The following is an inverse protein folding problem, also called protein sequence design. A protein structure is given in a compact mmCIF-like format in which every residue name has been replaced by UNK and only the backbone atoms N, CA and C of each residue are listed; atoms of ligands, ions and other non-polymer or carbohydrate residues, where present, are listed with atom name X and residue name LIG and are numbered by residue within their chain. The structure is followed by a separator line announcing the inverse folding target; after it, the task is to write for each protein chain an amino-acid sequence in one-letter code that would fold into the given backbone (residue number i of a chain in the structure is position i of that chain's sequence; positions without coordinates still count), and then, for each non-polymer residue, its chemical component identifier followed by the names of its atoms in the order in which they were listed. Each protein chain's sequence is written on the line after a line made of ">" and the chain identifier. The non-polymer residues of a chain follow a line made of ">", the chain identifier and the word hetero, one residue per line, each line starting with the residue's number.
data_IF_430256476179
#
_entry.id   IF_430256476179
#
_cell.length_a   1.000
_cell.length_b   1.000
_cell.length_c   1.000
_cell.angle_alpha   90.00
_cell.angle_beta   90.00
_cell.angle_gamma   90.00
#
_symmetry.space_group_name_H-M   'P 1'
#
loop_
_entity.id
_entity.type
_entity.pdbx_description
1 polymer ?
#
# COMPACT_ATOMS: atom_id res chain seq x y z
N UNK A 1 -9.27 41.50 32.26
CA UNK A 1 -10.21 41.48 31.10
C UNK A 1 -10.87 39.64 31.23
N UNK A 2 -12.41 39.71 30.98
CA UNK A 2 -12.93 38.86 30.60
C UNK A 2 -12.59 37.28 29.84
N UNK A 3 -12.96 36.02 29.61
CA UNK A 3 -12.32 35.32 28.79
C UNK A 3 -12.94 35.71 27.73
N UNK A 4 -12.30 35.73 26.13
CA UNK A 4 -12.45 36.01 25.39
C UNK A 4 -13.88 35.26 23.93
N UNK A 5 -14.63 35.73 23.43
CA UNK A 5 -15.07 34.83 22.31
C UNK A 5 -14.62 33.51 21.83
N UNK A 6 -13.04 34.14 21.59
CA UNK A 6 -12.24 32.77 21.48
C UNK A 6 -11.98 31.72 22.48
N UNK A 7 -11.90 31.84 23.68
CA UNK A 7 -11.69 31.30 24.82
C UNK A 7 -13.51 30.46 24.82
N UNK A 8 -13.92 31.30 24.65
CA UNK A 8 -15.41 30.40 25.02
C UNK A 8 -15.64 29.41 23.61
N UNK A 9 -14.95 29.41 22.70
CA UNK A 9 -15.30 28.97 21.46
C UNK A 9 -14.20 26.96 21.73
N UNK A 10 -14.79 25.95 20.77
CA UNK A 10 -13.82 25.10 20.41
C UNK A 10 -12.62 25.20 19.84
N UNK A 11 -12.66 26.46 19.32
CA UNK A 11 -11.75 26.33 18.08
C UNK A 11 -10.45 26.49 18.58
N UNK A 12 -9.96 26.99 19.64
CA UNK A 12 -7.94 26.74 20.17
C UNK A 12 -7.71 24.96 20.41
N UNK A 13 -8.98 24.20 20.81
CA UNK A 13 -9.10 22.67 20.90
C UNK A 13 -8.60 22.53 19.42
N UNK A 14 -9.55 23.02 18.50
CA UNK A 14 -9.62 22.44 17.19
C UNK A 14 -8.20 22.86 16.35
N UNK A 15 -7.93 23.89 16.49
CA UNK A 15 -6.33 24.23 16.20
C UNK A 15 -5.01 23.24 16.54
N UNK A 16 -5.29 23.21 18.18
CA UNK A 16 -4.62 22.19 18.66
C UNK A 16 -3.95 20.68 17.61
N UNK A 17 -5.17 20.04 17.77
CA UNK A 17 -5.47 19.21 17.25
C UNK A 17 -5.08 19.11 16.06
N UNK A 18 -5.16 20.03 14.86
CA UNK A 18 -5.05 20.00 13.90
C UNK A 18 -3.12 19.79 14.05
N UNK A 19 -2.32 19.95 14.85
CA UNK A 19 -1.10 20.11 14.96
C UNK A 19 -0.97 18.12 15.26
N UNK A 20 -1.59 17.29 15.18
CA UNK A 20 -1.17 15.79 15.05
C UNK A 20 -1.05 15.33 13.58
N UNK A 21 -1.37 16.45 12.83
CA UNK A 21 -1.38 15.99 11.01
C UNK A 21 0.30 16.52 10.52
N UNK A 22 0.93 17.22 11.20
CA UNK A 22 2.16 17.40 11.35
C UNK A 22 3.24 16.52 11.70
N UNK A 23 3.09 16.01 13.02
CA UNK A 23 3.61 15.27 13.98
C UNK A 23 3.88 13.58 13.42
N UNK A 24 4.99 13.93 12.71
CA UNK A 24 5.63 12.28 12.61
C UNK A 24 4.91 11.57 13.70
N UNK A 25 5.27 10.23 12.98
CA UNK A 25 5.41 9.02 13.63
C UNK A 25 6.73 8.44 14.27
N UNK A 26 7.75 9.42 15.28
CA UNK A 26 9.01 9.52 15.68
C UNK A 26 9.80 7.12 15.36
N UNK A 27 9.16 6.71 15.77
CA UNK A 27 9.37 5.05 15.87
C UNK A 27 10.19 4.81 14.07
N UNK A 28 9.52 5.52 13.00
CA UNK A 28 9.37 5.43 11.92
C UNK A 28 10.54 6.28 11.30
N UNK A 29 11.41 7.39 11.97
CA UNK A 29 12.07 8.29 11.01
C UNK A 29 14.01 7.62 11.37
N UNK A 30 13.79 6.54 11.59
CA UNK A 30 15.54 5.76 11.56
C UNK A 30 15.47 5.12 10.20
N UNK A 31 14.32 5.07 9.83
CA UNK A 31 14.44 3.84 8.37
C UNK A 31 13.31 4.55 7.84
N UNK A 32 12.24 5.43 7.69
CA UNK A 32 11.64 5.87 6.81
C UNK A 32 11.54 7.45 6.78
N UNK A 33 11.48 7.77 5.51
CA UNK A 33 12.08 9.30 5.00
C UNK A 33 10.89 10.38 5.67
N UNK A 34 9.61 10.19 4.88
CA UNK A 34 8.43 10.57 5.27
C UNK A 34 7.53 9.70 5.86
N UNK A 35 7.25 9.19 6.94
CA UNK A 35 6.51 8.42 7.67
C UNK A 35 5.09 9.43 7.92
N UNK A 36 4.04 8.16 8.16
CA UNK A 36 3.06 9.06 8.72
C UNK A 36 2.85 10.14 9.91
N UNK A 37 1.64 10.50 9.93
CA UNK A 37 1.32 11.27 10.98
C UNK A 37 0.23 10.96 12.06
N UNK A 38 0.66 11.01 13.04
CA UNK A 38 0.06 10.67 14.68
C UNK A 38 -0.90 10.43 14.12
N UNK A 39 -2.22 11.40 13.38
CA UNK A 39 -3.12 11.46 13.15
C UNK A 39 -3.51 10.28 12.26
N UNK A 40 -2.79 10.07 11.23
CA UNK A 40 -2.70 8.59 10.28
C UNK A 40 -2.96 7.47 11.11
N UNK A 41 -2.32 7.51 11.82
CA UNK A 41 -2.16 5.93 12.51
C UNK A 41 -3.87 6.12 13.28
N UNK A 42 -3.79 7.20 14.01
CA UNK A 42 -5.23 7.28 15.12
C UNK A 42 -6.51 6.90 14.43
N UNK A 43 -6.87 7.70 12.99
CA UNK A 43 -7.55 7.07 11.75
C UNK A 43 -7.57 5.26 11.65
N UNK A 44 -6.32 4.98 11.56
CA UNK A 44 -6.79 3.56 10.96
C UNK A 44 -6.79 2.85 11.84
N UNK A 45 -6.22 3.21 13.07
CA UNK A 45 -6.51 2.49 14.41
C UNK A 45 -8.37 2.67 14.66
N UNK A 46 -8.85 3.68 14.38
CA UNK A 46 -9.95 4.36 14.52
C UNK A 46 -11.01 3.06 13.71
N UNK A 47 -10.52 3.06 12.36
CA UNK A 47 -11.29 2.13 11.15
C UNK A 47 -10.91 0.68 11.85
N UNK A 48 -10.26 0.16 12.61
CA UNK A 48 -9.66 -1.48 13.15
C UNK A 48 -10.85 -1.67 14.47
N UNK A 49 -10.78 -0.41 15.06
CA UNK A 49 -12.30 -0.77 16.51
C UNK A 49 -13.11 -0.54 16.14
N UNK A 50 -13.41 -0.49 14.50
CA UNK A 50 -15.22 -0.98 14.04
C UNK A 50 -15.43 -2.22 14.05
N UNK A 51 -14.75 -2.76 14.37
CA UNK A 51 -14.16 -4.82 13.85
C UNK A 51 -14.08 -5.23 15.60
N UNK A 52 -14.73 -4.03 16.56
CA UNK A 52 -14.52 -4.73 18.05
C UNK A 52 -15.52 -5.91 17.91
N UNK A 53 -15.50 -7.00 18.57
CA UNK A 53 -16.50 -7.93 18.86
C UNK A 53 -17.81 -7.59 19.57
N UNK A 54 -18.94 -7.90 19.34
CA UNK A 54 -20.08 -7.51 19.73
C UNK A 54 -20.04 -7.54 21.48
N UNK A 55 -19.61 -8.48 22.21
CA UNK A 55 -19.07 -8.00 23.49
C UNK A 55 -18.29 -6.96 24.10
N UNK A 56 -17.88 -6.18 23.23
CA UNK A 56 -17.27 -4.99 23.48
C UNK A 56 -18.32 -3.90 22.98
N UNK A 57 -17.85 -2.53 23.73
CA UNK A 57 -18.62 -1.41 23.35
C UNK A 57 -17.42 -0.74 22.29
N UNK A 58 -18.11 -0.82 20.73
CA UNK A 58 -17.58 -0.56 19.87
C UNK A 58 -17.03 1.10 19.25
N UNK A 59 -18.28 1.86 20.10
CA UNK A 59 -18.06 3.51 19.84
C UNK A 59 -17.35 3.96 21.32
N UNK A 60 -17.04 3.22 22.21
CA UNK A 60 -15.85 3.46 23.47
C UNK A 60 -14.68 3.08 23.09
N UNK A 61 -14.76 1.88 22.08
CA UNK A 61 -13.26 1.39 21.67
C UNK A 61 -12.53 2.69 20.23
N UNK A 62 -13.52 3.09 19.48
CA UNK A 62 -13.61 4.37 18.50
C UNK A 62 -12.52 5.12 19.22
N UNK A 63 -13.45 5.72 20.55
CA UNK A 63 -13.85 6.71 20.47
C UNK A 63 -12.35 7.17 21.66
N UNK A 64 -11.86 5.82 22.03
CA UNK A 64 -10.43 5.71 22.99
C UNK A 64 -8.99 5.86 21.83
N UNK A 65 -9.40 5.07 20.63
CA UNK A 65 -9.00 5.38 19.67
C UNK A 65 -8.26 6.94 19.20
N UNK A 66 -9.68 7.08 18.92
CA UNK A 66 -8.96 8.65 18.38
C UNK A 66 -8.47 10.01 19.75
N UNK A 67 -8.79 9.44 21.02
CA UNK A 67 -8.22 10.11 21.98
C UNK A 67 -6.52 9.52 22.88
N UNK A 68 -6.29 8.34 22.82
CA UNK A 68 -5.17 7.73 23.24
C UNK A 68 -3.80 8.57 22.83
N UNK A 69 -3.63 8.95 21.80
CA UNK A 69 -2.34 9.64 21.37
C UNK A 69 -2.64 10.84 21.32
N UNK A 70 -3.68 11.69 21.91
CA UNK A 70 -4.08 13.33 21.73
C UNK A 70 -3.05 14.07 22.75
N UNK A 71 -2.27 13.76 23.10
CA UNK A 71 -1.67 14.44 24.42
C UNK A 71 -0.03 14.64 23.15
N UNK A 72 -0.09 14.02 22.10
CA UNK A 72 1.22 14.08 21.50
C UNK A 72 0.87 15.58 20.55
N UNK A 73 -0.05 16.29 20.55
CA UNK A 73 -0.56 17.37 19.84
C UNK A 73 0.20 18.81 20.68
N UNK A 74 0.34 18.22 21.95
CA UNK A 74 1.49 18.80 22.84
C UNK A 74 2.07 18.80 23.24
N UNK A 75 2.98 17.59 23.15
CA UNK A 75 4.38 16.72 23.85
C UNK A 75 4.85 16.31 22.51
N UNK A 76 4.39 15.77 21.82
CA UNK A 76 5.15 15.03 20.63
C UNK A 76 4.72 13.44 20.63
N UNK A 77 5.34 13.15 19.62
CA UNK A 77 5.50 11.23 19.72
C UNK A 77 7.10 11.37 20.04
N UNK A 78 6.74 10.93 21.42
CA UNK A 78 8.15 10.24 22.47
C UNK A 78 8.26 9.00 21.85
N UNK A 79 9.23 8.73 21.47
CA UNK A 79 9.48 7.29 21.00
C UNK A 79 10.69 6.70 22.29
N UNK A 80 10.28 5.16 22.01
CA UNK A 80 10.79 4.10 23.20
C UNK A 80 12.79 4.05 22.73
N UNK A 81 13.17 4.68 21.78
CA UNK A 81 14.57 4.64 21.60
C UNK A 81 15.30 6.29 22.10
N UNK A 82 14.29 7.06 22.32
CA UNK A 82 14.26 8.42 22.95
C UNK A 82 15.21 8.31 24.51
N UNK A 83 14.92 6.91 25.03
CA UNK A 83 15.69 6.58 26.58
C UNK A 83 14.51 7.78 27.88
N UNK A 84 13.16 8.46 27.27
CA UNK A 84 12.76 8.85 28.48
C UNK A 84 11.82 7.58 29.16
N UNK A 85 12.23 8.21 30.43
CA UNK A 85 11.41 6.98 31.74
C UNK A 85 10.25 7.23 31.27
N UNK A 86 9.50 6.08 31.42
CA UNK A 86 7.62 5.62 31.43
C UNK A 86 7.09 6.64 32.18
N UNK A 87 7.68 7.04 33.28
CA UNK A 87 6.71 7.65 34.46
C UNK A 87 7.00 8.79 33.90
N UNK A 88 8.07 9.32 33.61
CA UNK A 88 8.12 10.88 32.55
C UNK A 88 7.42 11.27 31.76
N UNK A 89 7.45 10.63 30.54
CA UNK A 89 6.54 10.44 29.46
C UNK A 89 5.23 10.51 30.29
N UNK A 90 4.66 9.34 30.91
CA UNK A 90 3.28 9.72 31.50
C UNK A 90 2.68 10.75 31.92
N UNK A 91 3.23 11.69 32.85
CA UNK A 91 3.61 12.46 33.39
C UNK A 91 3.52 13.40 32.10
N UNK A 92 4.51 13.35 31.19
CA UNK A 92 4.42 14.95 30.38
C UNK A 92 3.42 14.58 29.56
N UNK A 93 2.90 13.71 29.12
CA UNK A 93 1.55 13.18 28.39
C UNK A 93 0.03 13.61 29.36
N UNK A 94 0.19 13.65 30.23
CA UNK A 94 -1.04 14.09 31.52
C UNK A 94 -1.16 15.35 31.38
N UNK A 95 -0.57 16.27 31.36
CA UNK A 95 0.16 17.34 31.11
C UNK A 95 -0.72 17.77 29.78
N UNK A 96 -0.12 17.19 28.76
CA UNK A 96 -0.97 17.64 27.43
C UNK A 96 -2.29 17.37 27.27
N UNK A 97 -3.41 16.46 27.92
CA UNK A 97 -4.42 15.93 27.82
C UNK A 97 -4.90 17.14 29.41
N UNK A 98 -4.07 17.39 30.44
CA UNK A 98 -5.07 18.11 31.33
C UNK A 98 -5.17 19.70 30.54
N UNK A 99 -3.94 20.28 29.55
CA UNK A 99 -4.36 21.10 28.71
C UNK A 99 -5.42 21.12 27.80
N UNK A 100 -5.67 20.08 27.15
CA UNK A 100 -6.57 19.84 26.40
C UNK A 100 -7.74 20.19 26.98
N UNK A 101 -8.09 19.73 28.19
CA UNK A 101 -9.65 19.87 29.29
C UNK A 101 -9.85 21.54 29.29
N UNK A 102 -8.62 22.11 29.57
CA UNK A 102 -8.55 23.61 29.99
C UNK A 102 -8.88 23.93 28.64
N UNK A 103 -8.47 24.12 27.25
CA UNK A 103 -8.77 24.53 26.34
C UNK A 103 -10.50 24.37 25.94
N UNK A 104 -11.37 23.11 26.87
CA UNK A 104 -12.60 23.14 26.41
C UNK A 104 -13.40 23.07 27.96
N UNK A 105 -12.39 24.13 28.75
CA UNK A 105 -13.68 23.96 29.85
C UNK A 105 -14.55 25.21 30.05
N UNK A 106 -14.35 26.02 29.14
CA UNK A 106 -15.33 27.04 28.81
C UNK A 106 -16.16 26.93 27.92
N UNK A 107 -16.52 26.28 27.01
CA UNK A 107 -16.74 25.63 25.55
C UNK A 107 -17.78 24.67 25.85
N UNK A 108 -16.83 23.42 25.93
CA UNK A 108 -17.62 21.93 25.96
C UNK A 108 -16.85 21.70 27.19
N UNK A 109 -16.43 21.52 28.28
CA UNK A 109 -16.30 20.80 29.37
C UNK A 109 -16.46 19.20 29.49
N UNK A 110 -17.97 18.70 29.02
CA UNK A 110 -18.26 17.61 28.67
C UNK A 110 -17.38 17.26 28.02
N UNK A 111 -17.31 17.57 26.66
CA UNK A 111 -16.27 16.99 25.90
C UNK A 111 -14.56 16.78 26.60
N UNK A 112 -14.04 17.95 27.24
CA UNK A 112 -12.77 17.81 27.57
C UNK A 112 -12.34 16.47 28.38
N UNK A 113 -13.69 16.82 29.18
CA UNK A 113 -13.73 15.59 30.47
C UNK A 113 -13.52 13.86 29.55
N UNK A 114 -14.61 13.86 28.72
CA UNK A 114 -14.50 12.31 28.45
C UNK A 114 -13.12 12.16 27.32
N UNK A 115 -12.61 13.10 26.75
CA UNK A 115 -11.09 13.15 26.36
C UNK A 115 -10.10 12.37 27.50
N UNK A 116 -10.15 13.45 28.07
CA UNK A 116 -9.66 12.75 29.32
C UNK A 116 -9.61 11.59 30.25
N UNK A 117 -10.74 11.17 30.78
CA UNK A 117 -11.17 9.90 30.69
C UNK A 117 -10.87 8.87 29.47
N UNK A 118 -11.31 8.91 28.55
CA UNK A 118 -10.70 8.15 27.33
C UNK A 118 -9.07 7.73 27.29
N UNK A 119 -8.26 8.85 27.50
CA UNK A 119 -6.90 8.67 27.63
C UNK A 119 -6.43 7.75 28.65
N UNK A 120 -6.93 8.22 30.50
CA UNK A 120 -6.55 7.26 31.28
C UNK A 120 -7.04 6.08 31.01
N UNK A 121 -8.43 5.66 30.53
CA UNK A 121 -8.93 4.04 30.14
C UNK A 121 -7.99 3.65 29.57
N UNK A 122 -7.17 3.96 28.32
CA UNK A 122 -6.07 3.49 27.67
C UNK A 122 -4.44 3.40 28.39
N UNK A 123 -4.48 4.13 29.22
CA UNK A 123 -3.33 3.90 29.97
C UNK A 123 -3.63 3.31 30.71
N UNK A 124 -4.28 3.03 31.64
CA UNK A 124 -4.80 2.05 32.85
C UNK A 124 -4.98 0.41 32.13
N UNK A 125 -5.40 0.37 30.99
CA UNK A 125 -5.43 -0.46 29.85
C UNK A 125 -5.80 -1.88 31.12
N UNK A 126 -7.05 -1.64 31.84
CA UNK A 126 -7.49 -2.50 33.13
C UNK A 126 -9.20 -2.69 32.13
N UNK A 127 -10.13 -1.81 31.09
CA UNK A 127 -11.23 -2.65 30.76
C UNK A 127 -10.66 -3.26 29.37
N UNK A 128 -11.64 -3.75 28.89
CA UNK A 128 -11.65 -4.91 27.91
C UNK A 128 -11.24 -4.16 26.87
N UNK A 129 -12.48 -2.89 26.62
CA UNK A 129 -12.47 -1.64 25.48
C UNK A 129 -10.69 -1.27 25.25
N UNK A 130 -10.10 -0.65 26.41
CA UNK A 130 -8.61 -0.53 26.69
C UNK A 130 -7.84 -1.20 26.60
N UNK A 131 -8.35 -2.92 26.46
CA UNK A 131 -6.79 -3.66 25.69
C UNK A 131 -7.22 -4.06 24.42
N UNK A 132 -8.49 -3.97 23.79
CA UNK A 132 -8.47 -4.65 23.00
C UNK A 132 -8.07 -3.30 21.99
N UNK A 133 -7.94 -1.77 21.88
CA UNK A 133 -7.94 -0.77 21.85
C UNK A 133 -6.19 -0.65 21.63
N UNK A 134 -5.72 -0.96 22.78
CA UNK A 134 -4.50 -1.17 22.71
C UNK A 134 -3.60 -2.38 22.26
N UNK A 135 -4.24 -3.58 22.19
CA UNK A 135 -3.99 -4.51 21.16
C UNK A 135 -3.53 -4.46 19.67
N UNK A 136 -4.80 -3.55 19.28
CA UNK A 136 -4.96 -3.11 18.11
C UNK A 136 -3.83 -1.84 17.59
N UNK A 137 -3.67 -1.28 18.81
CA UNK A 137 -2.66 -0.11 18.25
C UNK A 137 -1.28 -0.91 18.10
N UNK A 138 -1.02 -1.92 18.68
CA UNK A 138 0.83 -3.10 18.21
C UNK A 138 -0.07 -3.73 16.80
N UNK A 139 -1.06 -3.37 16.30
CA UNK A 139 -1.18 -4.89 15.32
C UNK A 139 -1.37 -3.71 14.16
N UNK A 140 -1.82 -2.37 14.36
CA UNK A 140 -1.88 -1.40 13.50
C UNK A 140 -0.29 -0.84 12.96
N UNK A 141 0.82 -0.81 13.98
CA UNK A 141 1.92 -0.91 13.99
C UNK A 141 2.83 -1.77 12.97
N UNK A 142 2.24 -3.02 13.17
CA UNK A 142 2.78 -3.92 12.15
C UNK A 142 2.35 -3.79 10.92
N UNK A 143 0.86 -3.91 10.76
CA UNK A 143 0.35 -3.52 9.51
C UNK A 143 1.43 -2.25 8.38
N UNK A 144 1.44 -1.19 9.27
CA UNK A 144 2.45 -0.24 8.68
C UNK A 144 3.48 -0.59 8.54
N UNK A 145 4.23 -1.15 9.57
CA UNK A 145 5.56 -1.58 8.96
C UNK A 145 5.94 -2.52 7.70
N UNK A 146 4.45 -3.75 7.57
CA UNK A 146 4.52 -4.19 6.40
C UNK A 146 4.38 -3.52 5.39
N UNK A 147 3.45 -2.12 5.41
CA UNK A 147 3.28 -1.25 3.97
C UNK A 147 4.39 -0.50 3.70
N UNK A 148 5.31 -0.11 4.79
CA UNK A 148 6.86 0.58 4.49
C UNK A 148 8.01 -0.77 3.75
N UNK A 149 7.90 -1.88 4.32
CA UNK A 149 8.50 -3.11 3.69
C UNK A 149 7.95 -3.35 1.81
N UNK A 150 6.36 -3.34 1.80
CA UNK A 150 6.00 -2.86 0.70
C UNK A 150 6.53 -1.63 -0.33
N UNK A 151 6.65 -0.84 0.29
CA UNK A 151 7.41 0.49 -1.29
C UNK A 151 8.22 0.36 -1.07
N UNK A 152 8.93 -0.06 -0.05
CA UNK A 152 10.52 0.11 -0.85
C UNK A 152 11.30 -1.44 -0.86
N UNK A 153 9.96 -2.45 -1.46
CA UNK A 153 10.41 -4.07 -2.25
C UNK A 153 11.15 -4.34 -1.45
N UNK A 154 11.02 -4.37 -0.22
CA UNK A 154 11.94 -4.91 1.01
C UNK A 154 13.75 -4.54 1.83
N UNK A 155 13.86 -3.58 0.60
CA UNK A 155 15.26 -2.51 0.79
C UNK A 155 15.42 -2.16 2.47
N UNK A 156 14.29 -1.67 3.46
CA UNK A 156 14.37 -1.22 4.38
C UNK A 156 13.66 -2.09 5.38
N UNK A 157 13.86 -3.27 5.33
CA UNK A 157 13.70 -4.32 7.09
C UNK A 157 13.08 -3.96 7.90
N UNK A 158 11.82 -4.03 8.75
CA UNK A 158 11.26 -3.61 9.91
C UNK A 158 10.73 -4.91 10.38
N UNK A 159 11.99 -5.90 10.61
CA UNK A 159 11.73 -7.31 10.85
C UNK A 159 11.97 -6.52 12.74
N UNK A 160 12.44 -5.31 13.38
CA UNK A 160 12.59 -4.85 14.59
C UNK A 160 11.38 -4.59 15.13
N UNK A 161 10.10 -4.58 14.44
CA UNK A 161 8.85 -4.26 15.31
C UNK A 161 8.23 -5.60 15.36
N UNK A 162 8.34 -6.87 14.59
CA UNK A 162 7.49 -8.38 14.77
C UNK A 162 7.89 -8.66 16.24
N UNK A 163 8.89 -8.19 16.91
CA UNK A 163 8.74 -8.15 18.71
C UNK A 163 7.09 -7.46 18.74
N UNK A 164 6.70 -6.80 18.67
CA UNK A 164 4.87 -6.45 18.87
C UNK A 164 3.74 -7.49 19.17
N UNK A 165 4.08 -8.69 18.01
CA UNK A 165 3.10 -9.70 17.81
C UNK A 165 2.67 -10.76 18.71
N UNK A 166 3.87 -10.43 19.40
CA UNK A 166 4.14 -11.12 21.10
C UNK A 166 2.81 -10.99 22.04
N UNK A 167 2.62 -9.80 21.73
CA UNK A 167 1.50 -8.56 22.47
C UNK A 167 0.13 -8.89 22.03
N UNK A 168 0.06 -9.66 20.52
CA UNK A 168 -1.51 -9.99 20.35
C UNK A 168 -1.49 -11.38 20.47
N UNK A 169 -3.12 -11.17 21.57
CA UNK A 169 -3.11 -12.87 22.28
C UNK A 169 -4.84 -12.93 22.27
N UNK A 170 -5.63 -11.42 21.47
CA UNK A 170 -7.19 -11.88 21.23
C UNK A 170 -7.60 -13.08 20.27
N UNK A 171 -8.48 -13.39 19.97
CA UNK A 171 -9.02 -14.26 18.64
C UNK A 171 -8.96 -13.35 17.56
N UNK A 172 -9.57 -12.33 17.48
CA UNK A 172 -9.57 -11.42 16.20
C UNK A 172 -8.25 -11.29 15.93
N UNK A 173 -7.48 -10.78 16.58
CA UNK A 173 -5.72 -10.05 16.62
C UNK A 173 -5.46 -11.14 15.98
N UNK A 174 -5.11 -12.42 16.60
CA UNK A 174 -4.05 -13.69 16.17
C UNK A 174 -4.45 -13.98 14.77
N UNK A 175 -5.89 -14.30 14.21
CA UNK A 175 -6.31 -14.34 12.88
C UNK A 175 -6.18 -13.26 12.33
N UNK A 176 -6.23 -11.91 12.71
CA UNK A 176 -5.53 -11.25 11.73
C UNK A 176 -4.19 -11.20 11.55
N UNK A 177 -3.51 -11.22 12.21
CA UNK A 177 -1.84 -11.36 12.54
C UNK A 177 -1.50 -12.70 12.17
N UNK A 178 -1.86 -13.88 11.74
CA UNK A 178 -1.83 -15.05 10.71
C UNK A 178 -2.12 -14.42 9.51
N UNK A 179 -2.73 -13.92 8.88
CA UNK A 179 -2.96 -13.34 7.74
C UNK A 179 -2.13 -12.48 6.93
N UNK A 180 -1.61 -11.35 7.90
CA UNK A 180 -0.98 -10.59 7.91
C UNK A 180 1.08 -11.31 7.68
N UNK A 181 1.08 -12.13 8.62
CA UNK A 181 2.45 -12.87 8.57
C UNK A 181 2.26 -13.89 7.22
N UNK A 182 1.08 -13.69 6.39
CA UNK A 182 1.07 -14.70 5.16
C UNK A 182 1.36 -13.73 3.89
N UNK A 183 0.97 -12.21 4.22
CA UNK A 183 0.96 -11.32 3.37
C UNK A 183 2.26 -10.74 2.93
N UNK A 184 3.48 -10.97 4.51
CA UNK A 184 4.14 -10.52 4.76
C UNK A 184 5.66 -11.85 4.51
N UNK A 185 5.62 -12.98 4.16
CA UNK A 185 6.07 -14.26 3.93
C UNK A 185 5.96 -14.05 2.61
N UNK A 186 4.74 -13.88 1.34
CA UNK A 186 4.38 -14.05 0.33
C UNK A 186 5.02 -12.98 -0.19
N UNK A 187 5.59 -11.82 0.29
CA UNK A 187 6.60 -10.75 -0.18
C UNK A 187 7.73 -10.54 -0.16
N UNK A 188 8.22 -10.86 0.75
CA UNK A 188 9.38 -11.93 1.16
C UNK A 188 10.11 -12.77 -0.34
N UNK A 189 9.02 -13.67 -0.56
CA UNK A 189 9.33 -14.89 -1.44
C UNK A 189 9.55 -14.09 -2.70
N UNK A 190 8.40 -13.13 -2.82
CA UNK A 190 8.39 -12.70 -4.65
C UNK A 190 9.93 -11.48 -4.98
N UNK A 191 10.29 -10.99 -3.46
CA UNK A 191 11.80 -10.72 -3.45
C UNK A 191 12.82 -11.63 -4.31
N UNK A 192 12.44 -12.81 -4.37
CA UNK A 192 13.64 -14.26 -4.09
C UNK A 192 13.82 -14.19 -4.79
N UNK A 193 11.86 -14.50 -5.64
CA UNK A 193 11.75 -14.91 -7.07
C UNK A 193 11.15 -13.90 -7.81
N UNK A 194 11.67 -13.65 -8.88
CA UNK A 194 11.12 -12.92 -10.05
C UNK A 194 10.27 -13.57 -10.69
N UNK A 195 8.98 -12.54 -10.54
CA UNK A 195 7.75 -13.16 -11.23
C UNK A 195 7.91 -12.90 -13.19
N UNK A 196 7.74 -14.03 -13.76
CA UNK A 196 8.47 -13.63 -15.15
C UNK A 196 7.61 -13.51 -16.30
N UNK A 197 7.10 -12.04 -16.06
CA UNK A 197 6.65 -10.84 -16.98
C UNK A 197 7.20 -10.00 -17.96
N UNK A 198 7.11 -9.64 -18.88
CA UNK A 198 7.18 -9.36 -19.74
C UNK A 198 5.96 -8.31 -20.40
N UNK A 199 6.31 -7.02 -19.97
CA UNK A 199 5.50 -5.71 -20.70
C UNK A 199 5.79 -5.55 -22.08
N UNK A 200 5.04 -5.41 -22.75
CA UNK A 200 4.73 -5.12 -24.34
C UNK A 200 3.91 -3.85 -24.51
N UNK A 201 4.67 -2.94 -25.01
CA UNK A 201 3.55 -1.24 -24.99
C UNK A 201 4.10 -1.33 -26.44
N UNK A 202 3.45 -0.12 -26.67
CA UNK A 202 3.47 0.48 -27.98
C UNK A 202 2.73 0.15 -29.39
N UNK A 203 2.90 -0.09 -30.77
CA UNK A 203 2.15 -0.37 -31.65
C UNK A 203 2.22 -1.77 -32.30
N UNK A 204 1.40 -2.24 -33.11
CA UNK A 204 1.45 -3.56 -33.26
C UNK A 204 1.53 -4.68 -32.29
N UNK A 205 1.26 -4.50 -31.21
CA UNK A 205 1.09 -5.57 -29.84
C UNK A 205 0.31 -6.66 -29.78
N UNK A 206 -0.62 -6.82 -30.37
CA UNK A 206 -1.46 -7.71 -31.18
C UNK A 206 -1.02 -8.95 -32.03
N UNK A 207 -0.60 -8.77 -33.12
CA UNK A 207 -0.29 -10.00 -34.21
C UNK A 207 1.75 -10.02 -33.83
N UNK A 208 2.40 -9.42 -32.95
CA UNK A 208 3.29 -10.54 -32.82
C UNK A 208 3.22 -10.87 -31.45
N UNK A 209 2.54 -10.47 -30.36
CA UNK A 209 2.43 -11.20 -29.21
C UNK A 209 1.99 -13.07 -29.40
N UNK A 210 0.81 -12.61 -30.37
CA UNK A 210 0.33 -13.76 -31.08
C UNK A 210 1.16 -15.07 -31.77
N UNK A 211 2.21 -14.52 -32.20
CA UNK A 211 3.65 -15.27 -32.78
C UNK A 211 4.67 -16.19 -31.72
N UNK A 212 4.78 -14.52 -30.86
CA UNK A 212 5.93 -15.76 -29.22
C UNK A 212 5.05 -15.98 -28.81
N UNK A 213 3.17 -16.23 -28.67
CA UNK A 213 3.11 -17.49 -27.23
C UNK A 213 2.79 -18.40 -28.23
N UNK A 214 2.96 -18.77 -29.28
CA UNK A 214 2.87 -20.06 -29.69
C UNK A 214 4.21 -20.82 -29.82
N UNK A 215 5.37 -20.15 -29.83
CA UNK A 215 6.14 -20.31 -29.94
C UNK A 215 6.79 -20.83 -28.61
N UNK A 216 7.40 -19.97 -28.18
CA UNK A 216 7.95 -19.83 -26.49
C UNK A 216 7.07 -20.58 -25.26
N UNK A 217 5.89 -21.50 -24.97
CA UNK A 217 5.15 -21.77 -24.35
C UNK A 217 4.60 -20.31 -23.25
N UNK A 218 4.53 -19.94 -23.93
CA UNK A 218 4.45 -18.09 -22.65
C UNK A 218 3.04 -18.25 -22.31
N UNK A 219 2.33 -17.33 -21.38
CA UNK A 219 1.04 -16.50 -21.82
C UNK A 219 0.80 -15.77 -22.08
N UNK A 220 0.00 -14.95 -22.66
CA UNK A 220 -0.45 -13.65 -22.83
C UNK A 220 -1.58 -13.12 -22.98
N UNK A 221 -1.26 -12.17 -21.55
CA UNK A 221 -2.96 -12.05 -21.16
C UNK A 221 -2.99 -9.94 -21.23
N UNK A 222 -3.66 -9.31 -21.33
CA UNK A 222 -4.02 -7.77 -20.98
C UNK A 222 -4.49 -7.70 -19.33
N UNK A 223 -4.25 -6.08 -18.93
CA UNK A 223 -5.41 -6.04 -17.87
C UNK A 223 -6.87 -6.34 -17.66
N UNK A 224 -7.34 -6.00 -19.17
CA UNK A 224 -8.59 -5.71 -19.38
C UNK A 224 -8.82 -7.24 -19.65
N UNK A 225 -8.61 -8.20 -20.10
CA UNK A 225 -8.64 -9.79 -19.75
C UNK A 225 -8.92 -10.08 -18.80
N UNK A 226 -7.95 -10.04 -17.54
CA UNK A 226 -8.07 -10.74 -16.43
C UNK A 226 -8.93 -9.69 -15.79
N UNK A 227 -9.57 -8.49 -15.59
CA UNK A 227 -10.82 -7.78 -14.96
C UNK A 227 -11.77 -8.29 -15.35
N UNK A 228 -12.05 -8.84 -17.13
CA UNK A 228 -13.33 -9.33 -17.64
C UNK A 228 -13.17 -10.90 -17.01
N UNK A 229 -12.33 -11.21 -16.89
CA UNK A 229 -12.48 -13.19 -16.32
C UNK A 229 -12.65 -12.75 -14.88
N UNK A 230 -12.64 -11.87 -14.18
CA UNK A 230 -13.05 -12.01 -12.77
C UNK A 230 -14.55 -11.58 -12.39
N UNK A 231 -14.93 -10.31 -13.65
CA UNK A 231 -16.15 -10.03 -13.63
C UNK A 231 -16.99 -11.01 -13.84
N UNK A 232 -16.91 -11.82 -14.71
CA UNK A 232 -17.57 -13.08 -14.96
C UNK A 232 -18.25 -14.22 -13.78
N UNK A 233 -16.82 -13.87 -13.08
CA UNK A 233 -16.46 -15.27 -12.18
C UNK A 233 -17.41 -14.87 -10.73
N UNK A 234 -18.46 -15.60 -10.96
CA UNK A 234 -19.76 -14.87 -9.67
C UNK A 234 -18.74 -15.48 -8.51
N UNK A 235 -18.05 -15.98 -8.38
CA UNK A 235 -17.63 -16.54 -6.82
C UNK A 235 -16.70 -15.39 -6.68
N UNK A 236 -15.98 -14.85 -7.25
CA UNK A 236 -14.76 -13.79 -6.86
C UNK A 236 -15.70 -12.47 -6.30
N UNK A 237 -15.11 -12.23 -4.98
CA UNK A 237 -16.26 -11.23 -4.08
C UNK A 237 -16.18 -9.86 -4.55
N UNK A 238 -15.21 -9.41 -5.63
CA UNK A 238 -15.64 -8.29 -6.57
C UNK A 238 -16.27 -8.28 -7.59
N UNK A 239 -16.45 -9.57 -8.28
CA UNK A 239 -17.45 -9.97 -9.50
C UNK A 239 -18.02 -8.44 -9.85
N UNK A 240 -18.98 -8.21 -9.08
CA UNK A 240 -20.23 -7.67 -9.49
C UNK A 240 -19.12 -5.88 -9.35
N UNK A 241 -18.54 -5.16 -8.38
CA UNK A 241 -17.67 -4.33 -8.48
C UNK A 241 -16.92 -3.75 -9.71
N UNK A 242 -16.39 -5.06 -10.32
CA UNK A 242 -15.23 -4.56 -11.97
C UNK A 242 -16.78 -4.80 -12.88
N UNK A 243 -17.51 -5.57 -12.63
CA UNK A 243 -18.72 -5.54 -13.77
C UNK A 243 -19.18 -4.29 -13.89
N UNK A 244 -19.55 -3.09 -12.52
CA UNK A 244 -20.18 -2.05 -12.67
C UNK A 244 -18.81 -0.91 -13.47
N UNK A 245 -17.67 -1.19 -12.71
CA UNK A 245 -16.62 -0.56 -13.19
C UNK A 245 -16.62 -0.30 -14.72
N UNK A 246 -16.58 -1.64 -15.73
CA UNK A 246 -16.57 -1.79 -16.69
C UNK A 246 -17.94 -1.30 -17.57
N UNK A 247 -19.01 -1.37 -16.76
CA UNK A 247 -20.38 -0.84 -17.86
C UNK A 247 -20.31 0.38 -17.02
N UNK A 248 -19.97 1.34 -16.38
CA UNK A 248 -20.07 2.93 -16.29
C UNK A 248 -18.38 3.42 -16.68
N UNK A 249 -17.65 2.75 -17.43
CA UNK A 249 -16.09 3.56 -17.94
C UNK A 249 -15.67 4.31 -17.10
N UNK A 250 -15.69 3.41 -15.74
CA UNK A 250 -14.73 4.18 -14.86
C UNK A 250 -13.57 2.67 -14.63
N UNK A 251 -12.31 3.81 -14.28
CA UNK A 251 -10.98 2.59 -13.79
C UNK A 251 -11.60 1.56 -12.29
N UNK A 252 -10.95 0.52 -12.70
CA UNK A 252 -10.85 -0.68 -11.46
C UNK A 252 -10.12 0.18 -10.52
N UNK A 253 -9.55 0.10 -9.45
CA UNK A 253 -9.11 0.91 -8.69
C UNK A 253 -7.69 0.23 -8.41
N UNK A 254 -6.25 1.02 -8.39
CA UNK A 254 -5.35 0.23 -8.77
C UNK A 254 -5.04 -0.58 -8.34
N UNK A 255 -5.08 -0.84 -7.03
CA UNK A 255 -4.86 -2.16 -6.03
C UNK A 255 -5.66 -3.10 -6.82
N UNK A 256 -6.48 -3.09 -6.57
CA UNK A 256 -7.61 -4.30 -7.06
C UNK A 256 -6.55 -4.91 -8.74
N UNK A 257 -6.54 -3.84 -9.48
CA UNK A 257 -6.45 -4.44 -10.83
C UNK A 257 -4.94 -5.25 -10.65
N UNK A 258 -3.94 -5.12 -9.59
CA UNK A 258 -2.79 -5.58 -9.82
C UNK A 258 -2.92 -6.39 -9.37
N UNK A 259 -3.96 -6.66 -8.08
CA UNK A 259 -3.97 -7.86 -7.66
C UNK A 259 -4.98 -8.66 -8.07
N UNK A 260 -5.51 -8.78 -9.19
CA UNK A 260 -6.19 -9.30 -10.45
C UNK A 260 -5.37 -10.08 -11.13
N UNK A 261 -4.68 -9.38 -11.43
CA UNK A 261 -3.67 -9.31 -12.72
C UNK A 261 -2.34 -10.26 -12.03
N UNK A 262 -1.34 -10.08 -11.23
CA UNK A 262 -1.13 -10.98 -10.51
C UNK A 262 -1.13 -12.34 -10.07
N UNK A 263 -2.39 -12.68 -9.54
CA UNK A 263 -3.22 -13.59 -9.77
C UNK A 263 -3.05 -14.56 -11.17
N UNK A 264 -3.98 -13.68 -12.62
CA UNK A 264 -3.25 -13.92 -13.51
C UNK A 264 -2.32 -14.36 -14.39
N UNK A 265 -0.90 -14.10 -13.33
CA UNK A 265 0.32 -14.40 -14.10
C UNK A 265 0.34 -15.95 -13.41
N UNK A 266 0.60 -15.71 -11.63
CA UNK A 266 0.09 -17.22 -11.09
C UNK A 266 -0.24 -18.13 -11.86
N UNK A 267 -1.36 -17.73 -12.16
CA UNK A 267 -2.45 -19.02 -12.56
C UNK A 267 -1.64 -19.59 -14.14
N UNK A 268 -0.64 -18.88 -15.06
CA UNK A 268 -0.55 -19.25 -15.52
C UNK A 268 0.95 -20.09 -15.42
N UNK A 269 1.53 -19.30 -14.48
CA UNK A 269 2.56 -20.99 -13.97
C UNK A 269 2.31 -21.77 -13.40
N UNK A 270 1.48 -21.93 -12.57
CA UNK A 270 0.47 -23.49 -12.26
C UNK A 270 0.26 -23.89 -13.41
N UNK A 271 -0.05 -23.38 -14.07
CA UNK A 271 -0.51 -24.47 -15.30
C UNK A 271 0.92 -24.61 -16.68
N UNK A 272 2.26 -24.37 -15.77
CA UNK A 272 3.17 -24.60 -16.62
C UNK A 272 3.44 -23.63 -17.87
N UNK A 273 3.00 -22.77 -17.72
CA UNK A 273 3.34 -21.16 -18.70
C UNK A 273 4.95 -21.05 -17.83
N UNK A 274 6.00 -20.87 -18.48
CA UNK A 274 7.05 -20.57 -18.65
C UNK A 274 7.14 -18.93 -18.10
N UNK A 275 6.78 -17.99 -19.12
CA UNK A 275 6.32 -16.47 -18.84
C UNK A 275 5.21 -16.06 -19.47
N UNK A 276 5.11 -14.59 -18.79
CA UNK A 276 4.04 -13.98 -19.14
C UNK A 276 3.86 -12.79 -19.73
N UNK A 277 3.45 -12.53 -20.90
CA UNK A 277 3.44 -11.76 -22.15
C UNK A 277 2.37 -10.66 -21.40
N UNK A 278 2.68 -9.37 -21.16
CA UNK A 278 1.82 -8.75 -20.15
C UNK A 278 1.43 -7.45 -21.66
N UNK A 279 0.12 -7.23 -22.23
CA UNK A 279 -0.07 -6.29 -23.68
C UNK A 279 -0.51 -5.23 -22.94
N UNK A 280 0.16 -3.67 -23.62
CA UNK A 280 -0.66 -2.59 -23.29
C UNK A 280 -0.47 -2.32 -21.78
N UNK A 281 0.45 -2.84 -20.87
CA UNK A 281 0.66 -2.66 -19.48
C UNK A 281 2.12 -2.29 -18.78
N UNK A 282 2.17 -1.15 -18.21
CA UNK A 282 1.45 -0.50 -17.67
C UNK A 282 0.55 0.85 -18.29
N UNK A 283 -0.43 1.37 -17.97
CA UNK A 283 -2.02 2.04 -18.77
C UNK A 283 -0.85 3.45 -18.39
N UNK A 284 -0.80 3.16 -16.70
CA UNK A 284 -0.37 4.68 -16.41
C UNK A 284 1.20 4.56 -15.53
N UNK A 285 1.59 5.67 -14.87
CA UNK A 285 2.03 5.89 -13.58
C UNK A 285 2.54 5.09 -12.53
N UNK A 286 0.85 5.14 -11.95
CA UNK A 286 0.48 4.49 -11.13
C UNK A 286 0.03 3.08 -11.05
N UNK A 287 -0.23 2.42 -12.21
CA UNK A 287 -0.02 1.11 -12.23
C UNK A 287 1.42 0.33 -12.16
N UNK A 288 2.36 1.20 -12.99
CA UNK A 288 3.40 0.54 -12.67
C UNK A 288 3.82 0.87 -11.35
N UNK A 289 3.66 1.96 -10.38
CA UNK A 289 4.47 2.00 -9.41
C UNK A 289 3.49 1.25 -8.13
N UNK A 290 2.46 0.93 -8.38
CA UNK A 290 1.46 -0.43 -8.22
C UNK A 290 2.38 -1.75 -8.25
N UNK A 291 2.55 -2.24 -9.29
CA UNK A 291 3.08 -3.26 -9.50
C UNK A 291 4.29 -2.97 -9.00
N UNK A 292 5.32 -2.47 -8.59
CA UNK A 292 6.35 -2.38 -8.30
C UNK A 292 6.56 -2.61 -7.29
N UNK A 293 5.41 -2.14 -6.24
CA UNK A 293 5.36 -1.55 -4.84
C UNK A 293 4.76 -3.75 -4.28
N UNK A 294 4.04 -4.02 -4.94
CA UNK A 294 3.08 -5.13 -4.89
C UNK A 294 3.91 -6.74 -5.17
N UNK A 295 4.26 -6.88 -6.78
CA UNK A 295 4.87 -7.85 -7.41
C UNK A 295 6.00 -7.86 -7.39
N UNK A 296 7.03 -6.40 -8.56
CA UNK A 296 8.18 -6.53 -8.59
C UNK A 296 8.92 -5.48 -9.02
N UNK A 297 9.96 -4.71 -8.22
CA UNK A 297 10.41 -3.90 -8.53
C UNK A 297 11.24 -3.59 -10.01
N UNK A 298 11.99 -4.33 -10.07
CA UNK A 298 12.73 -4.57 -11.28
C UNK A 298 11.72 -5.24 -12.82
N UNK A 299 11.20 -4.76 -13.92
CA UNK A 299 10.43 -4.92 -14.98
C UNK A 299 11.26 -5.33 -16.14
N UNK A 300 10.67 -6.08 -17.11
CA UNK A 300 11.12 -6.33 -18.41
C UNK A 300 10.59 -5.93 -19.31
N UNK A 301 11.10 -4.67 -20.39
CA UNK A 301 9.97 -4.12 -20.55
C UNK A 301 10.31 -3.90 -22.58
N UNK A 302 9.40 -4.29 -23.21
CA UNK A 302 9.80 -4.31 -24.90
C UNK A 302 8.78 -3.17 -25.42
N UNK A 303 9.34 -2.41 -26.18
CA UNK A 303 8.43 -0.93 -26.43
C UNK A 303 8.51 -1.44 -28.20
N UNK A 304 7.54 -1.49 -28.82
CA UNK A 304 7.01 -1.45 -30.49
C UNK A 304 6.75 0.03 -30.77
N UNK A 305 7.78 0.59 -31.73
CA UNK A 305 7.36 1.47 -32.31
C UNK A 305 7.37 1.24 -34.00
N UNK A 306 7.27 2.52 -34.39
CA UNK A 306 6.75 2.47 -35.98
C UNK A 306 6.46 3.82 -36.88
N UNK A 307 7.65 4.10 -37.80
CA UNK A 307 7.54 4.80 -38.58
C UNK A 307 7.14 5.45 -39.67
N UNK A 308 5.65 4.50 -39.54
CA UNK A 308 4.39 4.72 -40.46
C UNK A 308 4.05 5.27 -40.56
N UNK A 309 3.66 6.90 -41.45
CA UNK A 309 2.37 7.85 -41.51
C UNK A 309 1.60 7.52 -40.49
N UNK A 310 0.63 8.27 -40.01
CA UNK A 310 -0.20 7.46 -38.93
C UNK A 310 -0.37 6.69 -37.76
N UNK A 311 0.61 6.21 -37.57
CA UNK A 311 1.32 5.78 -36.33
C UNK A 311 2.21 6.23 -35.04
N UNK A 312 1.91 7.85 -35.25
CA UNK A 312 2.63 8.15 -34.39
C UNK A 312 1.76 8.35 -33.32
N UNK A 313 2.10 7.94 -32.26
CA UNK A 313 1.83 7.98 -30.88
C UNK A 313 1.39 9.55 -30.65
N UNK A 314 -0.04 10.05 -30.06
CA UNK A 314 0.00 11.30 -29.72
C UNK A 314 0.76 11.77 -28.57
N UNK A 315 1.12 13.12 -28.60
CA UNK A 315 1.98 13.86 -27.51
C UNK A 315 1.82 13.30 -26.00
N UNK A 316 0.76 12.60 -25.81
CA UNK A 316 0.67 12.42 -24.32
C UNK A 316 1.28 10.70 -24.24
N UNK A 317 0.85 9.88 -25.22
CA UNK A 317 1.47 8.63 -25.09
C UNK A 317 2.92 8.76 -24.98
N UNK A 318 3.51 10.04 -25.66
CA UNK A 318 5.03 9.65 -26.29
C UNK A 318 5.28 10.35 -24.91
N UNK A 319 5.19 11.17 -24.02
CA UNK A 319 4.96 11.67 -22.80
C UNK A 319 5.13 10.26 -21.63
N UNK A 320 4.14 9.80 -21.68
CA UNK A 320 4.06 8.82 -21.07
C UNK A 320 5.12 7.24 -20.97
N UNK A 321 5.22 7.08 -22.28
CA UNK A 321 6.16 6.28 -22.70
C UNK A 321 7.82 6.81 -22.51
N UNK A 322 7.91 8.23 -22.39
CA UNK A 322 9.42 8.69 -21.93
C UNK A 322 9.35 8.71 -20.14
N UNK A 323 8.34 8.70 -19.64
CA UNK A 323 8.20 8.41 -18.16
C UNK A 323 8.53 7.25 -17.93
N UNK A 324 7.88 6.22 -18.70
CA UNK A 324 8.21 5.02 -18.64
C UNK A 324 9.16 4.24 -18.77
N UNK A 325 9.99 5.29 -20.06
CA UNK A 325 11.61 4.87 -20.06
C UNK A 325 12.01 4.66 -18.75
N UNK A 326 11.90 6.63 -18.94
CA UNK A 326 13.08 6.94 -17.19
C UNK A 326 12.41 6.16 -15.63
N UNK A 327 11.41 5.39 -15.69
CA UNK A 327 10.92 4.25 -14.52
C UNK A 327 11.33 2.82 -14.81
N UNK A 328 11.97 2.80 -16.06
CA UNK A 328 12.36 1.42 -16.36
C UNK A 328 13.71 1.78 -16.43
N UNK A 329 14.69 2.59 -15.50
CA UNK A 329 15.79 2.83 -15.62
C UNK A 329 16.36 1.56 -14.61
N UNK A 330 15.35 1.58 -13.52
CA UNK A 330 15.34 0.30 -12.98
C UNK A 330 14.88 -0.84 -13.33
N UNK A 331 15.25 -1.43 -14.45
CA UNK A 331 14.40 -2.03 -15.17
C UNK A 331 15.46 -2.51 -16.69
N UNK A 332 15.23 -3.79 -17.25
CA UNK A 332 15.66 -4.11 -18.52
C UNK A 332 14.72 -4.00 -19.79
N UNK A 333 15.10 -2.69 -20.44
CA UNK A 333 14.68 -2.11 -22.00
C UNK A 333 14.91 -2.51 -23.16
N UNK A 334 13.98 -2.79 -23.88
CA UNK A 334 14.23 -2.96 -25.46
C UNK A 334 13.58 -2.23 -26.44
N UNK A 335 13.94 -1.29 -27.27
CA UNK A 335 12.87 -0.44 -28.06
C UNK A 335 12.95 -1.35 -29.43
N UNK A 336 11.89 -1.60 -30.52
CA UNK A 336 12.11 -2.08 -31.41
C UNK A 336 11.05 -1.78 -32.31
N UNK A 337 11.95 -1.32 -33.75
CA UNK A 337 10.96 -0.89 -34.38
C UNK A 337 10.20 -2.16 -35.37
N UNK A 338 8.77 -1.95 -35.43
CA UNK A 338 7.82 -2.59 -35.88
C UNK A 338 7.57 -2.54 -37.52
N UNK A 339 8.15 -1.66 -37.96
CA UNK A 339 8.84 -1.14 -39.63
C UNK A 339 9.90 -2.36 -40.53
N UNK A 340 8.99 -3.35 -40.98
CA UNK A 340 9.52 -4.16 -41.55
C UNK A 340 8.62 -5.80 -42.50
N UNK A 341 9.16 -6.24 -42.57
CA UNK A 341 8.69 -7.71 -42.78
C UNK A 341 7.90 -8.79 -41.62
N UNK A 342 6.99 -9.32 -41.85
CA UNK A 342 6.42 -9.63 -40.45
C UNK A 342 7.27 -10.76 -40.06
N UNK A 343 8.56 -11.56 -40.44
CA UNK A 343 9.23 -12.37 -40.17
C UNK A 343 10.58 -11.05 -39.51
N UNK A 344 11.22 -10.36 -40.49
CA UNK A 344 12.15 -9.59 -39.68
C UNK A 344 11.80 -8.87 -38.72
N UNK A 345 10.68 -8.59 -38.20
CA UNK A 345 10.13 -7.79 -36.85
C UNK A 345 10.18 -9.03 -35.53
N UNK A 346 9.65 -9.92 -36.46
CA UNK A 346 9.43 -11.09 -34.82
C UNK A 346 10.60 -11.84 -34.92
N UNK A 347 12.02 -11.97 -35.42
CA UNK A 347 13.14 -12.49 -35.11
C UNK A 347 14.03 -11.35 -34.20
N UNK A 348 13.77 -10.16 -34.44
CA UNK A 348 14.15 -8.61 -33.69
C UNK A 348 13.33 -9.23 -32.15
N UNK A 349 12.12 -9.50 -32.04
CA UNK A 349 11.47 -9.48 -31.07
C UNK A 349 11.90 -10.95 -30.28
N UNK A 350 11.40 -12.10 -30.72
CA UNK A 350 12.11 -12.99 -30.46
C UNK A 350 13.79 -13.31 -30.21
N UNK A 351 14.53 -12.16 -30.60
CA UNK A 351 16.21 -12.08 -29.67
C UNK A 351 16.11 -11.29 -28.57
N UNK A 352 14.95 -10.17 -28.34
CA UNK A 352 14.88 -9.44 -27.35
C UNK A 352 14.59 -9.84 -26.07
N UNK A 353 12.84 -11.01 -26.54
CA UNK A 353 12.61 -11.86 -25.18
C UNK A 353 13.45 -13.12 -24.80
N UNK A 354 13.76 -13.63 -25.48
CA UNK A 354 15.28 -15.01 -25.15
C UNK A 354 16.31 -13.75 -24.29
N UNK A 355 17.04 -12.37 -24.98
CA UNK A 355 17.95 -11.43 -24.03
C UNK A 355 17.47 -11.31 -22.46
N UNK A 356 16.00 -10.91 -22.83
CA UNK A 356 15.23 -11.13 -20.99
C UNK A 356 15.25 -12.35 -20.53
N UNK A 357 14.66 -13.27 -20.91
CA UNK A 357 14.95 -14.62 -20.25
C UNK A 357 16.57 -15.13 -19.85
N UNK A 358 17.33 -15.12 -20.58
CA UNK A 358 18.58 -15.55 -20.36
C UNK A 358 19.04 -14.50 -18.78
N UNK A 359 18.61 -13.07 -19.35
CA UNK A 359 19.47 -12.04 -18.27
C UNK A 359 18.52 -12.56 -16.83
N UNK A 360 17.47 -12.69 -16.86
CA UNK A 360 16.82 -12.93 -15.38
C UNK A 360 17.08 -14.62 -14.91
N UNK A 361 17.28 -15.53 -16.08
CA UNK A 361 18.02 -16.90 -15.55
C UNK A 361 19.42 -16.48 -14.89
N UNK A 362 20.42 -15.49 -15.56
CA UNK A 362 21.69 -15.06 -14.61
C UNK A 362 21.39 -14.61 -13.51
N UNK A 363 20.22 -13.67 -13.31
CA UNK A 363 20.14 -12.79 -11.70
C UNK A 363 19.92 -13.89 -10.86
N UNK A 364 18.75 -14.55 -11.04
CA UNK A 364 18.55 -15.42 -10.16
C UNK A 364 19.36 -16.56 -10.29
N UNK A 365 20.68 -16.78 -10.37
CA UNK A 365 21.31 -17.88 -10.07
C UNK A 365 22.96 -16.91 -9.14
N UNK A 366 22.77 -16.00 -9.13
CA UNK A 366 23.68 -15.04 -8.13
C UNK A 366 22.92 -14.73 -6.73
#
# INVERSE_FOLDING_TARGET
>A
MGPSDLDNSPLPFLHLISELKRIPRTGWLRTVQNPESVSAHMYQLAVMCMFAPENLNRNRCIFIALCHDMAESVVGDIPTYAGVPKEHKHKLERFGVDYIETLLSLSNSEVGARIKDAWLECEEGKTPEAQFVREMDKLECLMQAHRYEQQTFGEKDLQEFQGLSAKITSHLGTAWMELLNQEREAHYTKRRERTPVIFIIGVGKETQCALLSKQLEFQTTTLDEALREKADDPTHPCAKYIQHCIQEKVQVPVQLAISILERKINEGLQKGKKWTLLRGFPESIQHLTEFQEQVQKFNYTLLLTSNRVGSVPNTQTIQEMEAMKCLAIDGYFKEINDDGSAEEVYERIESAVEGFVKHAQRVNSL
#
